data_IF_263581247183
#
_entry.id   IF_263581247183
#
_cell.length_a   1.000
_cell.length_b   1.000
_cell.length_c   1.000
_cell.angle_alpha   90.00
_cell.angle_beta   90.00
_cell.angle_gamma   90.00
#
_symmetry.space_group_name_H-M   'P 1'
#
loop_
_entity.id
_entity.type
_entity.pdbx_description
1 polymer ?
#
# COMPACT_ATOMS: atom_id res chain seq x y z
N UNK A 1 -17.43 13.05 -3.07
CA UNK A 1 -17.72 12.19 -3.77
C UNK A 1 -18.55 12.66 -4.99
N UNK A 2 -18.14 11.94 -6.30
CA UNK A 2 -18.79 12.63 -7.23
C UNK A 2 -19.39 11.76 -7.95
N UNK A 3 -21.26 11.80 -7.56
CA UNK A 3 -22.18 11.10 -7.86
C UNK A 3 -22.58 10.70 -9.63
N UNK A 4 -21.57 11.68 -10.55
CA UNK A 4 -21.66 11.39 -11.64
C UNK A 4 -20.20 10.24 -12.24
N UNK A 5 -20.10 9.80 -10.86
CA UNK A 5 -18.80 8.23 -11.50
C UNK A 5 -19.09 7.39 -10.85
N UNK A 6 -18.86 6.03 -11.24
CA UNK A 6 -18.84 5.00 -10.66
C UNK A 6 -17.82 4.95 -9.86
N UNK A 7 -18.02 5.32 -8.87
CA UNK A 7 -16.81 5.46 -7.99
C UNK A 7 -16.47 3.97 -6.96
N UNK A 8 -15.08 3.72 -7.46
CA UNK A 8 -14.81 2.22 -6.72
C UNK A 8 -13.56 2.27 -5.65
N UNK A 9 -13.96 1.41 -4.31
CA UNK A 9 -12.84 0.78 -3.94
C UNK A 9 -12.10 0.41 -3.78
N UNK A 10 -10.59 0.89 -3.57
CA UNK A 10 -9.42 -0.11 -3.62
C UNK A 10 -9.01 -0.54 -2.03
N UNK A 11 -9.02 -1.46 -1.53
CA UNK A 11 -8.40 -1.95 -0.69
C UNK A 11 -6.78 -2.09 -0.45
N UNK A 12 -5.94 -1.85 0.18
CA UNK A 12 -4.60 -1.62 0.16
C UNK A 12 -4.64 -2.16 1.82
N UNK A 13 -4.03 -3.64 1.58
CA UNK A 13 -3.58 -4.35 2.68
C UNK A 13 -2.00 -3.52 3.28
N UNK A 14 -1.92 -4.02 4.67
CA UNK A 14 -0.46 -3.71 5.45
C UNK A 14 1.01 -4.15 4.39
N UNK A 15 0.55 -5.01 3.78
CA UNK A 15 1.79 -6.32 2.89
C UNK A 15 1.76 -5.55 1.91
N UNK A 16 0.60 -4.78 1.36
CA UNK A 16 0.98 -4.31 -0.43
C UNK A 16 2.37 -3.87 -0.70
N UNK A 17 3.08 -3.70 -1.23
CA UNK A 17 4.32 -2.78 -1.64
C UNK A 17 4.06 -1.65 -2.35
N UNK A 18 2.52 -0.67 -2.58
CA UNK A 18 2.07 0.51 -2.59
C UNK A 18 2.43 1.21 -1.43
N UNK A 19 2.69 0.36 -0.13
CA UNK A 19 2.44 1.37 1.07
C UNK A 19 4.55 1.48 1.15
N UNK A 20 4.82 2.40 1.38
CA UNK A 20 6.23 2.66 1.42
C UNK A 20 6.65 3.00 2.96
N UNK A 21 7.03 1.78 3.35
CA UNK A 21 8.00 2.10 4.83
C UNK A 21 8.98 2.87 4.88
N UNK A 22 9.71 4.28 5.52
CA UNK A 22 10.50 4.67 5.94
C UNK A 22 11.71 3.83 6.45
N UNK A 23 11.41 2.88 7.59
CA UNK A 23 12.44 1.65 7.90
C UNK A 23 11.32 0.86 8.15
N UNK A 24 11.43 -0.38 7.14
CA UNK A 24 10.72 -1.54 7.54
C UNK A 24 10.70 -2.29 8.85
N UNK A 25 12.31 -2.59 9.56
CA UNK A 25 13.00 -2.58 10.83
C UNK A 25 11.97 -2.02 12.05
N UNK A 26 11.55 -0.27 11.76
CA UNK A 26 10.76 -0.16 13.12
C UNK A 26 9.40 -1.16 13.25
N UNK A 27 9.13 -1.92 12.33
CA UNK A 27 7.40 -2.29 12.17
C UNK A 27 7.67 -3.51 12.23
N UNK A 28 6.70 -4.10 13.41
CA UNK A 28 6.47 -5.48 13.43
C UNK A 28 5.33 -6.02 12.87
N UNK A 29 5.26 -7.30 12.19
CA UNK A 29 4.00 -7.70 12.30
C UNK A 29 4.01 -9.16 12.54
N UNK A 30 2.86 -10.43 12.33
CA UNK A 30 3.12 -11.65 12.29
C UNK A 30 3.61 -11.84 11.08
N UNK A 31 4.16 -13.30 11.40
CA UNK A 31 4.60 -14.19 10.16
C UNK A 31 3.82 -14.53 9.60
N UNK A 32 2.97 -14.82 8.04
CA UNK A 32 2.52 -15.08 7.31
C UNK A 32 2.74 -16.76 7.17
N UNK A 33 4.24 -16.81 7.21
CA UNK A 33 4.52 -18.58 6.94
C UNK A 33 4.65 -19.27 8.23
N UNK A 34 4.54 -18.65 9.33
CA UNK A 34 4.45 -19.56 10.60
C UNK A 34 3.24 -20.68 10.75
N UNK A 35 3.55 -21.76 11.36
CA UNK A 35 2.41 -22.97 11.20
C UNK A 35 1.10 -22.80 12.25
N UNK A 36 1.69 -22.08 13.04
CA UNK A 36 0.35 -21.13 13.98
C UNK A 36 -0.46 -20.28 13.29
N UNK A 37 -0.12 -19.31 12.29
CA UNK A 37 -0.38 -18.49 11.49
C UNK A 37 -2.11 -18.59 11.03
N UNK A 38 -2.48 -17.62 11.64
CA UNK A 38 -4.42 -17.83 11.12
C UNK A 38 -4.84 -16.29 10.28
N UNK A 39 -4.47 -16.47 8.97
CA UNK A 39 -4.84 -15.51 8.06
C UNK A 39 -6.71 -15.26 8.23
N UNK A 40 -7.74 -15.80 8.89
CA UNK A 40 -8.68 -15.51 9.03
C UNK A 40 -9.16 -14.70 10.39
N UNK A 41 -7.91 -14.41 11.06
CA UNK A 41 -8.22 -13.87 12.28
C UNK A 41 -9.12 -12.44 11.75
N UNK A 42 -10.38 -12.47 12.16
CA UNK A 42 -11.02 -11.49 12.37
C UNK A 42 -10.74 -9.72 12.85
N UNK A 43 -9.82 -9.96 13.77
CA UNK A 43 -9.07 -8.66 14.24
C UNK A 43 -8.34 -8.01 13.12
N UNK A 44 -8.12 -8.35 12.03
CA UNK A 44 -7.48 -8.08 11.14
C UNK A 44 -7.55 -8.17 9.49
N UNK A 45 -7.31 -7.50 8.43
CA UNK A 45 -7.24 -8.15 6.88
C UNK A 45 -6.49 -8.84 7.20
N UNK A 46 -6.82 -9.95 6.47
CA UNK A 46 -6.03 -11.00 6.32
C UNK A 46 -5.12 -12.01 7.74
N UNK A 47 -5.51 -11.61 8.22
CA UNK A 47 -4.86 -11.91 9.64
C UNK A 47 -3.32 -11.34 10.02
N UNK A 48 -2.89 -10.04 8.77
CA UNK A 48 -1.77 -8.97 9.46
C UNK A 48 -1.71 -7.87 10.01
N UNK A 49 -0.77 -7.33 10.34
CA UNK A 49 -0.64 -5.91 10.15
C UNK A 49 0.70 -5.33 10.89
N UNK A 50 0.58 -4.03 10.83
CA UNK A 50 1.97 -3.67 10.85
C UNK A 50 2.08 -2.36 12.15
N UNK A 51 2.92 -2.92 12.73
CA UNK A 51 2.65 -2.36 14.74
C UNK A 51 4.03 -1.69 14.84
N UNK A 52 4.35 -0.15 15.23
CA UNK A 52 5.30 0.22 15.60
C UNK A 52 4.96 0.99 16.99
N UNK A 53 6.13 0.84 17.83
CA UNK A 53 5.91 1.78 18.79
C UNK A 53 7.38 2.56 18.61
N UNK A 54 7.84 2.66 17.32
CA UNK A 54 9.38 3.60 17.52
C UNK A 54 8.55 4.86 17.07
N UNK A 55 9.23 6.00 17.73
CA UNK A 55 8.24 7.37 17.75
C UNK A 55 9.25 7.93 16.62
N UNK A 56 8.51 8.85 15.45
CA UNK A 56 9.34 8.64 14.37
C UNK A 56 8.96 7.88 12.97
N UNK A 57 8.64 6.40 13.31
CA UNK A 57 8.23 5.76 12.71
C UNK A 57 7.03 6.07 11.17
N UNK A 58 7.32 5.83 9.83
CA UNK A 58 6.61 5.87 9.15
C UNK A 58 6.19 5.14 7.75
N UNK A 59 5.44 5.72 7.22
CA UNK A 59 4.66 4.98 5.91
C UNK A 59 3.75 5.72 5.33
N UNK A 60 4.04 5.66 4.04
CA UNK A 60 3.57 6.52 2.94
C UNK A 60 2.78 6.05 1.82
N UNK A 61 1.56 6.74 1.42
CA UNK A 61 1.01 6.16 -0.10
C UNK A 61 1.00 7.21 -0.81
N UNK A 62 1.26 6.75 -2.35
CA UNK A 62 0.42 7.56 -3.28
C UNK A 62 -0.82 6.85 -3.67
N UNK A 63 -1.74 8.03 -4.10
CA UNK A 63 -2.92 7.47 -4.50
C UNK A 63 -3.86 8.72 -5.69
N UNK A 64 -4.59 8.17 -6.30
CA UNK A 64 -5.39 8.88 -7.32
C UNK A 64 -6.90 8.58 -7.10
N UNK A 65 -8.01 10.01 -6.54
CA UNK A 65 -8.99 9.65 -5.77
C UNK A 65 -9.29 10.49 -5.17
N UNK A 66 -11.15 10.86 -4.68
CA UNK A 66 -11.34 11.80 -4.17
C UNK A 66 -12.02 11.35 -2.67
N UNK A 67 -11.65 10.61 -2.14
CA UNK A 67 -11.79 9.81 -0.95
C UNK A 67 -10.62 8.80 -0.01
N UNK A 68 -10.32 8.50 0.87
CA UNK A 68 -9.13 8.15 1.59
C UNK A 68 -9.39 7.41 2.99
N UNK A 69 -9.54 6.24 3.92
CA UNK A 69 -9.81 5.94 4.92
C UNK A 69 -8.80 4.93 5.41
N UNK A 70 -8.57 5.34 6.74
CA UNK A 70 -7.39 4.61 7.08
C UNK A 70 -7.90 3.29 8.21
N UNK A 71 -7.47 2.41 8.34
CA UNK A 71 -8.04 1.52 9.50
C UNK A 71 -6.22 0.92 10.29
N UNK A 72 -6.97 0.68 11.44
CA UNK A 72 -6.05 0.01 12.28
C UNK A 72 -6.38 -0.34 13.93
N UNK A 73 -6.01 -0.42 15.02
CA UNK A 73 -6.61 -0.33 16.27
C UNK A 73 -6.15 0.62 17.28
N UNK A 74 -7.06 0.54 18.08
CA UNK A 74 -7.18 1.83 19.45
C UNK A 74 -7.03 1.14 20.64
N UNK A 75 -6.79 1.65 21.72
CA UNK A 75 -6.54 0.74 22.76
C UNK A 75 -5.83 1.39 23.88
N UNK A 76 -5.56 0.97 24.85
CA UNK A 76 -4.46 1.45 26.30
C UNK A 76 -3.02 2.00 25.63
N UNK A 77 -2.32 0.95 24.46
CA UNK A 77 -1.21 0.87 24.76
C UNK A 77 -0.94 1.58 23.56
N UNK A 78 -1.69 2.41 23.05
CA UNK A 78 -2.00 3.01 21.55
C UNK A 78 -1.98 4.82 21.84
N UNK A 79 -0.79 5.31 21.23
CA UNK A 79 0.07 7.27 20.92
C UNK A 79 -0.88 7.54 20.20
N UNK A 80 -0.02 8.94 19.99
CA UNK A 80 -0.87 9.92 19.04
C UNK A 80 0.38 9.88 17.46
N UNK A 81 -0.25 9.50 16.65
CA UNK A 81 0.09 9.50 14.72
C UNK A 81 -0.42 11.01 14.76
N UNK A 82 0.19 11.40 13.45
CA UNK A 82 0.68 12.41 12.31
C UNK A 82 -0.17 11.81 11.03
N UNK A 83 -1.04 12.34 10.36
CA UNK A 83 -1.32 12.34 9.09
C UNK A 83 -1.11 13.69 8.57
N UNK A 84 -0.14 13.23 7.67
CA UNK A 84 -0.14 14.31 6.33
C UNK A 84 -0.56 13.68 5.14
N UNK A 85 -1.70 14.17 4.69
CA UNK A 85 -2.38 14.25 3.38
C UNK A 85 -2.11 15.76 2.73
N UNK A 86 -1.29 15.74 1.32
CA UNK A 86 -0.68 16.44 1.31
C UNK A 86 0.17 17.60 1.88
N UNK A 87 -0.43 18.73 1.13
CA UNK A 87 0.64 19.87 2.36
C UNK A 87 0.10 20.10 3.93
N UNK A 88 -1.17 19.21 4.03
CA UNK A 88 -2.39 19.44 5.32
C UNK A 88 -1.66 18.22 6.04
N UNK A 89 -1.45 18.62 7.41
CA UNK A 89 -1.01 17.60 8.44
C UNK A 89 -2.46 17.77 9.91
N UNK A 90 -2.35 16.81 9.99
CA UNK A 90 -3.59 16.21 11.28
C UNK A 90 -2.69 15.78 12.48
N UNK A 91 -2.86 15.68 13.55
CA UNK A 91 -2.80 14.93 14.55
C UNK A 91 -3.78 14.38 15.14
N UNK A 92 -3.93 12.75 15.39
CA UNK A 92 -4.96 12.46 16.04
C UNK A 92 -4.20 11.51 17.26
N UNK A 93 -4.78 10.26 18.20
CA UNK A 93 -4.53 9.61 18.85
C UNK A 93 -5.58 8.55 19.19
N UNK A 94 -4.62 7.43 18.62
CA UNK A 94 -4.95 5.80 18.67
C UNK A 94 -5.40 4.97 20.10
N UNK A 95 -5.35 6.11 21.28
CA UNK A 95 -5.51 5.75 22.74
C UNK A 95 -6.80 5.59 23.09
N UNK A 96 -7.19 4.38 23.56
CA UNK A 96 -8.98 4.43 24.13
C UNK A 96 -8.38 3.53 25.50
N UNK A 97 -9.80 3.57 26.28
CA UNK A 97 -9.46 2.91 27.30
C UNK A 97 -9.88 1.20 27.62
N UNK A 98 -10.29 0.67 26.33
CA UNK A 98 -9.88 -0.86 26.06
C UNK A 98 -9.75 -0.71 24.35
N UNK A 99 -8.56 -2.16 24.09
CA UNK A 99 -8.24 -2.74 22.75
C UNK A 99 -9.84 -2.50 22.06
N UNK A 100 -9.22 -2.14 21.12
CA UNK A 100 -10.62 -2.53 20.05
C UNK A 100 -10.92 -4.34 19.65
N UNK A 101 -11.61 -4.41 19.56
CA UNK A 101 -11.96 -6.05 19.08
C UNK A 101 -12.01 -6.40 17.70
N UNK A 102 -11.35 -5.17 16.72
CA UNK A 102 -11.24 -5.37 15.11
C UNK A 102 -10.63 -4.42 15.02
N UNK A 103 -10.67 -4.02 13.21
CA UNK A 103 -10.72 -2.61 12.86
C UNK A 103 -11.23 -1.85 12.63
N UNK A 104 -10.47 -0.55 13.08
CA UNK A 104 -11.46 1.16 13.39
C UNK A 104 -10.97 1.84 12.33
N UNK A 105 -11.76 2.93 12.16
CA UNK A 105 -11.25 3.86 11.43
C UNK A 105 -10.82 4.52 12.30
N UNK A 106 -9.33 5.17 11.85
CA UNK A 106 -8.26 6.20 12.61
C UNK A 106 -9.00 7.38 11.75
N UNK A 107 -8.71 7.24 10.33
CA UNK A 107 -9.06 8.55 9.62
C UNK A 107 -9.59 8.43 8.45
N UNK A 108 -10.63 9.85 8.31
CA UNK A 108 -11.13 9.43 6.87
C UNK A 108 -11.19 10.83 6.27
N UNK A 109 -11.31 10.99 4.90
CA UNK A 109 -11.11 12.00 4.28
C UNK A 109 -11.97 11.55 2.86
N UNK A 110 -12.97 13.03 2.97
CA UNK A 110 -13.60 12.65 1.56
C UNK A 110 -14.08 13.91 0.66
N UNK A 111 -14.11 13.83 -0.28
CA UNK A 111 -14.90 15.30 -1.28
C UNK A 111 -13.32 15.64 -1.46
N UNK A 112 -11.99 15.02 -1.69
CA UNK A 112 -10.97 15.60 -1.93
C UNK A 112 -11.01 15.65 -3.51
N UNK A 113 -10.08 16.89 -4.11
CA UNK A 113 -10.43 16.82 -5.29
C UNK A 113 -9.86 16.12 -6.04
N UNK A 114 -10.18 15.44 -7.29
CA UNK A 114 -9.66 14.29 -7.78
C UNK A 114 -8.49 14.69 -8.77
N UNK A 115 -7.49 14.03 -7.92
CA UNK A 115 -6.29 14.10 -8.56
C UNK A 115 -5.29 13.30 -8.04
N UNK A 116 -3.95 13.33 -7.72
CA UNK A 116 -3.07 12.65 -7.15
C UNK A 116 -2.30 13.27 -6.06
N UNK A 117 -2.53 12.29 -4.93
CA UNK A 117 -2.14 12.73 -2.99
C UNK A 117 -1.32 11.41 -2.50
N UNK A 118 -0.87 12.08 -2.21
CA UNK A 118 0.57 11.83 -0.73
C UNK A 118 -0.19 11.73 0.66
N UNK A 119 -0.21 10.13 1.00
CA UNK A 119 -0.37 10.43 2.29
C UNK A 119 0.85 10.02 2.77
N UNK A 120 1.20 10.15 4.37
CA UNK A 120 2.66 9.88 5.29
C UNK A 120 1.87 9.73 5.99
N UNK A 121 1.85 8.66 6.75
CA UNK A 121 1.47 8.41 8.69
C UNK A 121 2.82 8.59 9.07
N UNK A 122 2.62 9.01 10.40
CA UNK A 122 3.44 9.01 11.40
C UNK A 122 4.07 8.65 12.77
N UNK A 123 4.08 7.93 13.07
CA UNK A 123 4.42 7.43 14.70
C UNK A 123 4.16 9.03 15.62
N UNK A 124 3.79 9.51 16.60
CA UNK A 124 4.14 10.54 17.78
C UNK A 124 4.39 10.14 19.08
N UNK A 125 4.18 8.45 19.23
CA UNK A 125 4.14 7.78 20.67
C UNK A 125 3.33 8.48 21.54
N UNK A 126 3.80 8.35 22.71
CA UNK A 126 2.90 8.85 23.91
C UNK A 126 3.09 10.40 23.60
N UNK A 127 1.54 10.34 24.02
CA UNK A 127 1.24 12.28 24.61
C UNK A 127 0.82 12.01 25.91
N UNK A 128 1.56 12.38 26.97
CA UNK A 128 1.19 12.72 28.74
C UNK A 128 1.01 10.98 28.79
N UNK A 129 -0.06 11.00 29.04
CA UNK A 129 -0.49 9.10 29.60
C UNK A 129 -0.36 8.23 28.96
N UNK A 130 -0.59 8.60 27.34
CA UNK A 130 -1.11 7.34 26.38
C UNK A 130 0.21 6.42 26.27
N UNK A 131 0.08 5.67 25.46
CA UNK A 131 1.42 4.46 24.75
C UNK A 131 1.97 4.94 23.49
N UNK A 132 2.58 4.32 23.37
CA UNK A 132 3.44 4.63 22.29
C UNK A 132 3.19 3.65 20.99
N UNK A 133 2.52 2.76 20.97
CA UNK A 133 2.02 1.66 19.57
C UNK A 133 1.22 2.62 18.48
N UNK A 134 1.36 2.80 17.62
CA UNK A 134 0.60 2.95 16.32
C UNK A 134 0.62 1.62 15.25
N UNK A 135 -0.91 1.15 14.90
CA UNK A 135 -1.20 0.11 14.22
C UNK A 135 -1.56 0.49 13.20
N UNK A 136 -1.32 -0.15 11.83
CA UNK A 136 -1.64 0.27 10.17
C UNK A 136 -2.03 -1.28 10.54
N UNK A 137 -3.60 -1.11 9.73
CA UNK A 137 -4.20 -2.50 9.33
C UNK A 137 -4.48 -3.11 8.09
N UNK A 138 -5.18 -2.07 7.27
CA UNK A 138 -5.12 -0.94 5.81
C UNK A 138 -6.10 -0.48 5.51
N UNK A 139 -5.62 0.51 4.13
CA UNK A 139 -6.43 1.68 3.61
C UNK A 139 -7.14 1.50 2.53
N UNK A 140 -8.15 2.27 3.06
CA UNK A 140 -9.28 1.87 1.79
C UNK A 140 -8.81 3.80 0.94
N UNK A 141 -9.25 3.54 -0.20
CA UNK A 141 -9.24 4.58 -1.16
C UNK A 141 -10.00 4.31 -2.21
N UNK A 142 -10.90 5.32 -2.73
CA UNK A 142 -11.73 5.75 -3.76
C UNK A 142 -11.24 6.29 -4.91
N UNK A 143 -11.59 5.25 -6.32
CA UNK A 143 -11.18 6.12 -7.58
C UNK A 143 -12.40 5.93 -8.02
N UNK A 144 -12.13 6.69 -9.40
CA UNK A 144 -13.55 6.90 -10.70
C UNK A 144 -13.15 6.11 -11.66
N UNK A 145 -14.01 4.87 -11.89
CA UNK A 145 -13.35 3.89 -13.17
C UNK A 145 -14.21 3.93 -14.01
N UNK A 146 -15.16 5.04 -14.08
CA UNK A 146 -16.54 5.41 -14.87
C UNK A 146 -17.36 6.80 -14.86
N UNK A 147 -17.80 7.18 -15.82
CA UNK A 147 -18.64 7.83 -15.48
C UNK A 147 -20.39 7.29 -14.93
N UNK A 148 -20.64 8.00 -13.82
CA UNK A 148 -22.24 7.38 -13.62
C UNK A 148 -23.27 7.96 -14.47
N UNK A 149 -23.85 7.61 -15.87
CA UNK A 149 -24.71 7.67 -16.24
C UNK A 149 -24.45 9.18 -17.33
N UNK A 150 -24.92 9.24 -18.48
CA UNK A 150 -24.47 10.31 -19.51
C UNK A 150 -25.26 11.39 -19.12
N UNK A 151 -25.92 12.86 -18.79
CA UNK A 151 -26.30 14.10 -19.03
C UNK A 151 -26.00 13.97 -20.98
N UNK A 152 -27.10 13.26 -21.39
CA UNK A 152 -27.16 13.19 -22.69
C UNK A 152 -26.09 14.39 -23.18
N UNK A 153 -25.50 14.21 -24.37
CA UNK A 153 -24.51 15.35 -25.68
C UNK A 153 -25.66 15.21 -26.54
N UNK A 154 -26.78 14.40 -26.35
CA UNK A 154 -28.02 15.21 -27.42
C UNK A 154 -29.00 15.84 -27.00
N UNK A 155 -29.38 16.78 -27.64
CA UNK A 155 -30.25 17.80 -27.02
C UNK A 155 -31.64 17.08 -27.24
N UNK A 156 -32.26 15.84 -28.00
CA UNK A 156 -32.95 15.50 -28.01
C UNK A 156 -33.28 14.39 -27.16
N UNK A 157 -32.37 13.76 -26.47
CA UNK A 157 -32.65 12.66 -24.95
C UNK A 157 -32.54 13.94 -23.69
N UNK A 158 -32.04 15.01 -23.74
CA UNK A 158 -32.70 15.88 -23.02
C UNK A 158 -34.20 16.30 -22.86
N UNK A 159 -34.55 16.24 -23.94
CA UNK A 159 -35.74 16.96 -24.08
C UNK A 159 -36.54 15.68 -23.56
N UNK A 160 -36.72 14.66 -24.06
CA UNK A 160 -37.51 13.42 -23.33
C UNK A 160 -37.33 12.28 -21.88
N UNK A 161 -35.86 13.00 -21.09
CA UNK A 161 -36.03 12.44 -20.21
C UNK A 161 -36.06 11.25 -19.58
N UNK A 162 -35.23 10.62 -20.83
CA UNK A 162 -34.69 8.82 -20.48
C UNK A 162 -33.94 8.78 -19.90
N UNK A 163 -34.04 7.79 -18.98
CA UNK A 163 -32.94 7.51 -18.35
C UNK A 163 -31.69 6.66 -19.03
N UNK A 164 -30.44 7.22 -18.83
CA UNK A 164 -29.17 6.61 -19.39
C UNK A 164 -29.30 5.54 -18.35
N UNK A 165 -28.23 3.96 -18.70
CA UNK A 165 -27.84 3.62 -18.07
C UNK A 165 -26.48 4.33 -17.41
N UNK A 166 -26.17 3.94 -16.12
CA UNK A 166 -24.67 3.92 -15.79
C UNK A 166 -24.04 3.38 -16.05
N UNK A 167 -22.47 3.75 -16.55
CA UNK A 167 -21.77 2.73 -17.11
C UNK A 167 -21.76 1.75 -16.28
N UNK A 168 -21.18 0.48 -16.81
CA UNK A 168 -21.02 -0.53 -16.12
C UNK A 168 -19.36 -0.65 -16.06
N UNK A 169 -19.03 -1.53 -15.15
CA UNK A 169 -17.45 -2.01 -14.85
C UNK A 169 -17.91 -3.50 -14.69
N UNK A 170 -16.29 -4.12 -14.83
CA UNK A 170 -15.83 -5.56 -14.76
C UNK A 170 -14.46 -5.08 -14.83
N UNK A 171 -13.71 -6.46 -13.66
CA UNK A 171 -12.82 -6.86 -13.96
C UNK A 171 -12.61 -7.91 -14.72
N UNK A 172 -11.02 -7.94 -15.11
CA UNK A 172 -11.20 -9.03 -16.07
C UNK A 172 -9.46 -9.41 -15.36
N UNK A 173 -9.51 -10.95 -15.14
CA UNK A 173 -8.17 -10.90 -14.58
C UNK A 173 -7.18 -11.80 -15.81
N UNK A 174 -6.03 -11.52 -15.99
CA UNK A 174 -5.22 -12.35 -16.47
C UNK A 174 -4.46 -12.94 -15.76
N UNK A 175 -3.50 -14.46 -15.85
CA UNK A 175 -2.93 -14.88 -14.89
C UNK A 175 -1.89 -14.56 -16.13
N UNK A 176 -0.62 -14.86 -14.93
CA UNK A 176 0.83 -14.95 -15.50
C UNK A 176 1.07 -15.63 -16.94
N UNK A 177 0.72 -16.34 -17.20
CA UNK A 177 0.73 -17.54 -18.32
C UNK A 177 -0.38 -17.01 -19.61
N UNK A 178 -1.09 -15.78 -19.41
CA UNK A 178 -1.75 -15.25 -20.50
C UNK A 178 -0.45 -14.59 -21.57
N UNK A 179 -1.30 -15.02 -22.95
CA UNK A 179 -0.34 -14.53 -24.01
C UNK A 179 -0.12 -13.06 -24.16
N UNK A 180 -1.11 -12.13 -23.25
CA UNK A 180 -0.84 -10.93 -23.33
C UNK A 180 0.50 -10.28 -22.39
N UNK A 181 1.28 -11.27 -21.86
CA UNK A 181 2.57 -10.77 -21.51
C UNK A 181 3.61 -10.82 -22.42
N UNK A 182 4.54 -10.68 -22.35
CA UNK A 182 5.92 -10.71 -22.87
C UNK A 182 7.07 -10.76 -22.03
N UNK A 183 7.93 -11.79 -21.58
CA UNK A 183 9.01 -11.89 -20.72
C UNK A 183 10.55 -11.65 -21.93
N UNK A 184 11.16 -10.99 -20.46
CA UNK A 184 13.36 -10.55 -21.31
C UNK A 184 13.69 -10.90 -20.06
N UNK A 185 14.71 -11.89 -20.41
CA UNK A 185 15.21 -12.30 -19.08
C UNK A 185 15.07 -13.75 -18.99
N UNK A 186 15.69 -14.07 -17.55
CA UNK A 186 15.16 -15.73 -16.86
C UNK A 186 14.09 -15.41 -16.45
N UNK A 187 13.02 -16.50 -16.39
CA UNK A 187 11.88 -16.70 -15.81
C UNK A 187 11.77 -17.79 -15.40
N UNK A 188 11.37 -18.09 -14.18
CA UNK A 188 10.90 -19.81 -13.99
C UNK A 188 9.57 -19.65 -13.65
N UNK A 189 8.69 -20.72 -13.03
CA UNK A 189 7.80 -20.75 -12.91
C UNK A 189 6.89 -21.68 -12.06
N UNK A 190 5.85 -21.48 -10.74
CA UNK A 190 5.96 -21.97 -9.83
C UNK A 190 4.24 -22.51 -9.47
N UNK A 191 3.74 -23.46 -8.93
CA UNK A 191 2.41 -23.57 -8.59
C UNK A 191 2.27 -23.44 -7.05
N UNK A 192 1.07 -22.82 -6.36
CA UNK A 192 0.26 -22.86 -5.30
C UNK A 192 -1.09 -22.66 -5.42
N UNK A 193 -2.03 -23.58 -4.80
CA UNK A 193 -3.38 -22.77 -4.61
C UNK A 193 -3.23 -21.76 -4.06
N UNK A 194 -2.19 -20.80 -3.25
CA UNK A 194 -2.37 -19.61 -3.03
C UNK A 194 -2.61 -18.20 -4.27
N UNK A 195 -1.95 -18.99 -5.00
CA UNK A 195 -1.99 -18.31 -6.58
C UNK A 195 -3.39 -17.71 -7.16
N UNK A 196 -3.67 -16.80 -7.60
CA UNK A 196 -4.77 -16.96 -8.64
C UNK A 196 -4.56 -17.99 -9.99
N UNK A 197 -5.25 -18.48 -10.70
CA UNK A 197 -4.86 -19.56 -11.52
C UNK A 197 -4.74 -20.78 -11.22
N UNK A 198 -3.93 -20.81 -9.80
CA UNK A 198 -2.89 -21.66 -8.93
C UNK A 198 -1.25 -21.63 -9.65
N UNK A 199 -0.85 -20.69 -10.16
CA UNK A 199 0.50 -20.11 -10.87
C UNK A 199 1.15 -19.19 -10.79
N UNK A 200 2.42 -19.15 -10.45
CA UNK A 200 3.31 -18.13 -10.74
C UNK A 200 4.55 -17.69 -11.59
N UNK A 201 4.45 -16.95 -12.05
CA UNK A 201 6.11 -16.25 -12.95
C UNK A 201 7.15 -16.01 -12.24
N UNK A 202 7.48 -16.29 -12.25
CA UNK A 202 9.18 -15.45 -11.22
C UNK A 202 10.57 -15.40 -11.39
N UNK A 203 11.16 -14.38 -11.43
CA UNK A 203 13.14 -14.10 -11.55
C UNK A 203 13.43 -13.66 -10.97
N UNK A 204 14.72 -14.06 -10.78
CA UNK A 204 15.85 -13.30 -10.01
C UNK A 204 16.99 -12.89 -10.97
N UNK A 205 16.51 -12.79 -12.28
CA UNK A 205 17.51 -12.19 -12.95
C UNK A 205 17.50 -10.48 -13.08
N UNK A 206 18.77 -10.25 -12.42
CA UNK A 206 18.67 -8.50 -12.79
C UNK A 206 18.49 -7.82 -13.91
N UNK A 207 17.38 -6.93 -14.09
CA UNK A 207 16.99 -6.24 -15.51
C UNK A 207 15.92 -7.17 -16.14
N UNK A 208 15.57 -8.61 -15.53
CA UNK A 208 14.72 -9.21 -16.26
C UNK A 208 13.13 -8.52 -16.12
N UNK A 209 12.45 -8.50 -17.56
CA UNK A 209 11.11 -7.67 -17.68
C UNK A 209 10.04 -8.37 -17.61
N UNK A 210 8.97 -8.24 -17.30
CA UNK A 210 7.30 -8.45 -17.64
C UNK A 210 6.84 -7.67 -18.34
N UNK A 211 6.18 -7.51 -19.43
CA UNK A 211 5.45 -6.52 -20.12
C UNK A 211 4.41 -7.26 -20.52
N UNK A 212 3.01 -6.46 -20.26
CA UNK A 212 1.87 -6.58 -20.58
C UNK A 212 1.03 -5.12 -20.74
N UNK A 213 0.11 -5.39 -21.96
CA UNK A 213 -0.53 -4.78 -22.69
C UNK A 213 -2.26 -4.83 -22.58
N UNK A 214 -2.94 -4.11 -22.62
CA UNK A 214 -4.48 -4.00 -22.25
C UNK A 214 -4.99 -2.79 -22.45
N UNK A 215 -6.31 -2.77 -22.16
CA UNK A 215 -6.99 -1.49 -22.34
C UNK A 215 -8.09 -1.54 -21.19
N UNK A 216 -8.39 -0.44 -20.66
CA UNK A 216 -9.19 -0.90 -19.21
C UNK A 216 -8.50 0.50 -18.68
N UNK A 217 -9.76 1.36 -17.49
CA UNK A 217 -9.40 2.34 -16.87
C UNK A 217 -8.77 2.47 -15.31
N UNK A 218 -8.72 1.32 -15.18
CA UNK A 218 -7.89 0.69 -14.10
C UNK A 218 -6.82 -0.16 -14.49
N UNK A 219 -5.82 -0.72 -13.96
CA UNK A 219 -4.83 -2.16 -13.36
C UNK A 219 -4.25 -2.35 -12.54
N UNK A 220 -4.85 -3.21 -11.74
CA UNK A 220 -3.76 -3.74 -10.93
C UNK A 220 -2.71 -5.01 -11.06
N UNK A 221 -1.50 -4.69 -10.67
CA UNK A 221 -0.75 -5.66 -10.47
C UNK A 221 -0.50 -6.91 -9.27
N UNK A 222 -0.86 -7.81 -9.20
CA UNK A 222 -1.00 -8.92 -8.27
C UNK A 222 0.50 -9.79 -8.17
N UNK A 223 1.50 -10.23 -7.04
CA UNK A 223 2.21 -11.45 -6.65
C UNK A 223 2.26 -11.26 -5.35
N UNK A 224 3.15 -12.15 -4.97
CA UNK A 224 3.45 -12.32 -3.63
C UNK A 224 4.14 -11.48 -2.62
N UNK A 225 4.86 -11.42 -1.78
CA UNK A 225 5.76 -10.58 -1.26
C UNK A 225 6.39 -11.47 0.08
N UNK A 226 7.78 -11.02 -0.05
CA UNK A 226 8.74 -12.45 0.75
C UNK A 226 10.08 -11.73 1.20
N UNK A 227 10.74 -12.12 2.48
CA UNK A 227 11.89 -11.81 2.65
C UNK A 227 12.94 -12.07 1.55
N UNK A 228 13.41 -12.73 0.67
CA UNK A 228 14.02 -13.08 -0.14
C UNK A 228 13.68 -12.01 -1.14
N UNK A 229 13.18 -10.81 -1.68
CA UNK A 229 12.48 -10.03 -2.76
C UNK A 229 13.24 -8.62 -2.11
N UNK A 230 12.95 -7.92 -3.11
CA UNK A 230 13.75 -6.75 -3.33
C UNK A 230 13.23 -5.84 -3.81
N UNK A 231 13.53 -4.36 -4.66
CA UNK A 231 13.23 -3.99 -5.25
C UNK A 231 12.96 -4.26 -6.66
N UNK A 232 11.97 -3.87 -7.28
CA UNK A 232 11.49 -3.77 -8.43
C UNK A 232 10.84 -2.89 -9.46
N UNK A 233 10.91 -2.35 -10.26
CA UNK A 233 10.47 -1.05 -11.08
C UNK A 233 9.39 -1.43 -11.56
N UNK A 234 8.38 -0.35 -11.91
CA UNK A 234 7.26 -0.65 -12.62
C UNK A 234 7.04 0.48 -13.56
N UNK A 235 6.97 0.57 -14.77
CA UNK A 235 6.47 1.52 -15.90
C UNK A 235 5.28 1.56 -16.41
N UNK A 236 4.64 2.92 -16.31
CA UNK A 236 3.32 2.87 -17.11
C UNK A 236 3.18 3.81 -18.54
N UNK A 237 2.95 3.12 -19.44
CA UNK A 237 3.46 3.80 -20.92
C UNK A 237 4.86 4.58 -20.95
N UNK A 238 4.99 6.04 -21.13
CA UNK A 238 5.85 6.65 -21.11
C UNK A 238 5.96 7.39 -19.72
N UNK A 239 5.61 7.00 -18.78
CA UNK A 239 5.70 7.77 -17.60
C UNK A 239 7.40 7.24 -17.01
N UNK A 240 7.34 8.01 -16.11
CA UNK A 240 8.47 7.68 -15.20
C UNK A 240 8.03 6.23 -14.66
N UNK A 241 9.43 5.39 -14.53
CA UNK A 241 9.48 4.01 -13.76
C UNK A 241 9.32 4.30 -11.79
N UNK A 242 8.62 4.10 -10.91
CA UNK A 242 8.43 3.85 -9.96
C UNK A 242 8.90 2.38 -9.11
N UNK A 243 9.79 2.92 -7.87
CA UNK A 243 10.05 1.83 -7.54
C UNK A 243 9.07 1.40 -6.01
N UNK A 244 9.14 0.03 -6.26
CA UNK A 244 8.64 -0.83 -5.12
C UNK A 244 9.52 -1.72 -4.18
N UNK A 245 9.18 -2.17 -3.18
CA UNK A 245 10.04 -3.25 -2.30
C UNK A 245 9.24 -4.09 -1.80
N UNK A 246 9.69 -5.82 -2.58
CA UNK A 246 8.79 -7.03 -1.56
C UNK A 246 9.52 -7.56 -0.97
N UNK A 247 10.22 -6.78 0.11
CA UNK A 247 10.47 -7.49 1.30
C UNK A 247 9.32 -7.54 2.35
N UNK A 248 9.31 -8.52 2.36
CA UNK A 248 7.23 -8.61 3.54
C UNK A 248 7.99 -7.83 5.00
N UNK A 249 8.77 -7.51 5.36
CA UNK A 249 9.14 -7.07 6.50
C UNK A 249 9.26 -7.70 8.21
N UNK A 250 8.40 -8.50 7.88
CA UNK A 250 8.87 -9.46 9.73
C UNK A 250 10.21 -9.81 10.21
N UNK A 251 11.20 -9.15 10.15
CA UNK A 251 12.08 -8.49 11.18
C UNK A 251 13.69 -9.63 10.96
N UNK A 252 13.33 -10.39 9.79
CA UNK A 252 13.90 -11.41 9.16
C UNK A 252 15.35 -11.31 8.29
N UNK A 253 16.36 -12.32 8.34
CA UNK A 253 17.12 -11.82 7.34
C UNK A 253 16.85 -12.09 6.03
N UNK A 254 17.17 -11.82 4.48
CA UNK A 254 17.19 -12.68 3.52
C UNK A 254 16.82 -14.20 3.56
N UNK A 255 15.70 -14.51 2.99
CA UNK A 255 15.25 -15.79 3.28
C UNK A 255 14.02 -16.26 2.66
N UNK A 256 13.61 -17.35 2.56
CA UNK A 256 12.02 -18.24 1.68
C UNK A 256 11.12 -18.06 2.56
N UNK A 257 11.47 -17.03 3.81
CA UNK A 257 10.47 -17.19 4.72
C UNK A 257 9.25 -15.98 4.91
N UNK A 258 8.27 -15.92 5.42
CA UNK A 258 7.27 -14.69 5.90
C UNK A 258 6.52 -14.50 4.39
N UNK A 259 6.01 -15.56 3.41
CA UNK A 259 5.56 -15.09 2.50
C UNK A 259 4.25 -15.15 2.82
N UNK A 260 3.39 -13.89 2.08
CA UNK A 260 2.42 -13.92 2.78
C UNK A 260 1.34 -14.94 1.55
N UNK A 261 0.64 -15.18 1.83
CA UNK A 261 -0.14 -16.85 0.87
C UNK A 261 -1.01 -16.18 0.20
N UNK A 262 -1.47 -15.15 0.11
CA UNK A 262 -2.41 -14.35 -0.30
C UNK A 262 -2.18 -13.05 -1.94
N UNK A 263 -2.58 -13.12 -2.54
CA UNK A 263 -2.13 -11.84 -3.55
C UNK A 263 -1.98 -10.65 -2.93
N UNK A 264 -0.68 -9.97 -3.56
CA UNK A 264 -0.34 -8.81 -2.93
C UNK A 264 -0.44 -7.92 -4.32
N UNK A 265 -0.95 -6.46 -3.85
CA UNK A 265 -1.05 -5.92 -4.58
C UNK A 265 0.47 -4.91 -4.80
N UNK A 266 1.09 -5.00 -6.19
CA UNK A 266 2.31 -4.82 -6.43
C UNK A 266 2.42 -3.38 -6.92
N UNK A 267 1.17 -2.93 -7.79
CA UNK A 267 0.81 -1.98 -8.34
C UNK A 267 -0.25 -1.22 -8.23
N UNK A 268 -0.91 -0.34 -8.60
CA UNK A 268 -2.31 0.23 -9.01
C UNK A 268 -2.06 1.43 -9.74
N UNK A 269 -3.03 1.64 -10.79
CA UNK A 269 -2.98 2.86 -11.65
C UNK A 269 -4.39 2.88 -12.19
N UNK A 270 -5.20 4.08 -12.15
CA UNK A 270 -6.00 4.11 -12.20
C UNK A 270 -6.86 5.50 -13.33
N UNK A 271 -7.92 6.05 -13.68
CA UNK A 271 -7.69 6.95 -14.45
C UNK A 271 -7.07 7.23 -15.80
N UNK A 272 -7.07 6.05 -16.28
CA UNK A 272 -6.63 5.49 -17.76
C UNK A 272 -7.84 5.87 -18.67
N UNK A 273 -7.68 6.21 -20.06
CA UNK A 273 -8.24 6.42 -21.19
C UNK A 273 -8.22 4.69 -22.41
N UNK A 274 -8.88 5.08 -22.99
CA UNK A 274 -9.34 3.55 -24.43
C UNK A 274 -8.62 3.69 -24.45
N UNK A 275 -7.12 4.39 -24.63
CA UNK A 275 -5.62 3.15 -25.41
C UNK A 275 -5.16 2.16 -24.90
N UNK A 276 -4.57 1.70 -25.71
CA UNK A 276 -3.97 0.25 -25.04
C UNK A 276 -2.41 1.19 -24.53
N UNK A 277 -2.87 0.55 -23.12
CA UNK A 277 -1.59 0.84 -22.33
C UNK A 277 -0.74 -0.21 -22.26
N UNK A 278 0.52 0.08 -21.99
CA UNK A 278 1.53 -0.64 -21.81
C UNK A 278 2.40 -0.76 -20.05
N UNK A 279 2.31 -2.12 -18.81
CA UNK A 279 2.80 -1.96 -17.70
C UNK A 279 4.31 -2.98 -18.58
N UNK A 280 5.43 -2.33 -17.58
CA UNK A 280 6.28 -3.14 -18.00
C UNK A 280 7.08 -2.90 -16.33
N UNK A 281 7.19 -4.20 -16.06
CA UNK A 281 7.38 -4.42 -14.42
C UNK A 281 9.08 -5.22 -14.71
N UNK A 282 10.22 -4.54 -14.13
CA UNK A 282 11.36 -5.12 -13.78
C UNK A 282 11.81 -5.70 -12.71
N UNK A 283 12.36 -6.42 -12.70
CA UNK A 283 13.45 -7.04 -11.34
C UNK A 283 14.60 -6.16 -11.49
N UNK A 284 14.80 -5.24 -10.33
CA UNK A 284 16.36 -5.12 -9.52
C UNK A 284 16.86 -6.18 -9.01
N UNK A 285 17.22 -7.33 -9.38
CA UNK A 285 17.78 -8.04 -8.54
C UNK A 285 18.68 -7.92 -6.92
N UNK A 286 19.54 -7.15 -7.57
CA UNK A 286 20.62 -6.32 -6.51
C UNK A 286 21.10 -7.18 -5.58
N UNK A 287 20.75 -7.29 -4.19
CA UNK A 287 21.70 -8.26 -3.79
C UNK A 287 21.00 -9.23 -3.12
N UNK A 288 21.97 -10.37 -3.06
CA UNK A 288 21.59 -11.75 -3.35
C UNK A 288 20.67 -12.24 -4.60
N UNK A 289 20.45 -11.67 -5.89
CA UNK A 289 19.53 -12.06 -6.64
C UNK A 289 18.38 -12.38 -6.12
N UNK A 290 17.77 -11.07 -5.62
CA UNK A 290 16.43 -11.14 -5.31
C UNK A 290 14.99 -11.46 -6.21
N UNK A 291 13.77 -12.16 -5.48
CA UNK A 291 13.21 -12.18 -6.61
C UNK A 291 11.98 -11.72 -6.57
N UNK A 292 11.25 -11.59 -7.53
CA UNK A 292 9.88 -11.05 -8.07
C UNK A 292 9.08 -12.14 -8.92
N UNK A 293 8.19 -12.13 -7.99
CA UNK A 293 6.80 -13.49 -8.58
C UNK A 293 5.56 -12.38 -9.13
N UNK A 294 5.56 -12.83 -10.40
CA UNK A 294 3.66 -12.50 -10.40
C UNK A 294 3.03 -13.57 -10.81
N UNK A 295 2.02 -12.95 -9.85
CA UNK A 295 0.46 -13.86 -10.12
C UNK A 295 -0.05 -13.59 -11.49
N UNK A 296 -1.08 -12.69 -11.14
CA UNK A 296 -1.79 -12.18 -11.98
C UNK A 296 -2.01 -10.28 -12.28
N UNK A 297 -2.58 -10.31 -13.45
CA UNK A 297 -3.20 -8.38 -13.56
C UNK A 297 -4.36 -8.61 -13.80
N UNK A 298 -5.33 -7.78 -12.89
CA UNK A 298 -6.54 -7.50 -12.71
C UNK A 298 -6.68 -6.21 -14.14
N UNK A 299 -7.73 -6.21 -14.75
CA UNK A 299 -8.08 -5.25 -15.41
C UNK A 299 -9.22 -4.61 -15.35
N UNK A 300 -9.38 -3.36 -14.83
CA UNK A 300 -10.63 -2.99 -14.88
C UNK A 300 -11.40 -2.27 -16.34
N UNK A 301 -12.29 -2.93 -17.21
CA UNK A 301 -13.21 -2.43 -18.32
C UNK A 301 -14.10 -1.77 -17.83
N UNK A 302 -14.40 -0.48 -18.01
CA UNK A 302 -15.72 0.36 -18.06
C UNK A 302 -16.55 0.02 -18.99
N UNK A 303 -17.59 0.02 -19.26
CA UNK A 303 -18.46 0.13 -21.02
C UNK A 303 -18.38 1.63 -21.59
N UNK A 304 -17.80 2.52 -20.96
CA UNK A 304 -17.72 4.29 -21.10
C UNK A 304 -15.98 4.45 -20.51
N UNK A 305 -15.30 4.98 -21.32
CA UNK A 305 -13.91 6.34 -21.15
C UNK A 305 -14.44 6.82 -20.78
N UNK A 306 -14.18 8.00 -19.60
CA UNK A 306 -13.96 9.35 -19.68
C UNK A 306 -13.33 9.75 -17.89
N UNK A 307 -11.78 9.80 -18.69
CA UNK A 307 -10.73 9.83 -17.65
C UNK A 307 -10.33 11.45 -16.78
N UNK A 308 -10.63 11.43 -15.90
CA UNK A 308 -10.63 13.05 -15.04
C UNK A 308 -9.85 13.82 -15.51
N UNK A 309 -10.10 15.02 -15.97
CA UNK A 309 -8.51 16.31 -15.68
C UNK A 309 -8.26 15.77 -14.23
N UNK A 310 -6.96 15.86 -14.11
CA UNK A 310 -6.64 15.37 -12.63
C UNK A 310 -6.01 17.43 -12.23
N UNK A 311 -6.17 17.80 -10.98
CA UNK A 311 -6.30 18.65 -10.51
C UNK A 311 -5.00 18.92 -9.75
N UNK A 312 -4.49 20.12 -10.26
CA UNK A 312 -3.19 20.67 -9.13
C UNK A 312 -3.28 20.46 -8.03
N UNK A 313 -2.50 19.73 -7.35
CA UNK A 313 -3.05 19.20 -5.61
C UNK A 313 -2.86 20.49 -4.79
N UNK A 314 -4.22 20.84 -4.43
CA UNK A 314 -4.95 21.95 -3.53
C UNK A 314 -5.45 21.86 -2.86
N UNK A 315 -5.98 21.07 -2.35
CA UNK A 315 -7.53 20.21 -1.85
C UNK A 315 -7.79 20.77 -0.61
N UNK A 316 -8.85 22.03 -0.57
CA UNK A 316 -9.95 22.42 0.59
C UNK A 316 -10.73 21.42 1.21
N UNK A 317 -10.17 20.95 2.10
CA UNK A 317 -10.64 19.83 3.23
C UNK A 317 -12.27 20.49 3.56
N UNK A 318 -13.40 19.47 3.60
CA UNK A 318 -14.26 19.44 5.02
C UNK A 318 -14.24 18.19 5.44
N UNK A 319 -13.97 17.88 6.80
CA UNK A 319 -13.61 17.17 7.90
C UNK A 319 -14.93 16.38 8.00
N UNK A 320 -15.07 15.35 8.30
CA UNK A 320 -16.57 14.80 9.09
C UNK A 320 -16.17 13.99 10.10
N UNK A 321 -15.68 14.53 11.70
CA UNK A 321 -15.14 13.64 12.69
C UNK A 321 -16.46 12.83 13.38
N UNK A 322 -16.35 11.67 14.10
CA UNK A 322 -17.09 11.29 14.34
C UNK A 322 -17.29 11.65 15.87
N UNK A 323 -18.29 12.09 16.43
CA UNK A 323 -18.43 12.84 17.77
C UNK A 323 -17.95 12.44 18.73
N UNK A 324 -17.22 12.76 19.35
CA UNK A 324 -16.92 12.74 21.20
C UNK A 324 -17.30 13.91 21.76
N UNK A 325 -18.25 13.57 22.79
CA UNK A 325 -19.26 14.48 23.26
C UNK A 325 -17.65 15.66 24.28
N UNK A 326 -19.34 16.81 24.33
CA UNK A 326 -18.82 17.98 24.69
C UNK A 326 -18.24 17.85 26.62
N UNK A 327 -17.16 18.44 27.01
CA UNK A 327 -16.72 18.99 28.36
C UNK A 327 -16.26 20.35 28.24
N UNK A 328 -17.26 21.44 29.00
CA UNK A 328 -16.60 22.91 29.08
C UNK A 328 -15.48 23.67 29.48
N UNK A 329 -15.32 24.24 28.17
CA UNK A 329 -13.80 25.18 28.57
C UNK A 329 -14.18 26.09 29.52
N UNK A 330 -13.25 26.59 30.42
CA UNK A 330 -12.10 27.32 31.54
C UNK A 330 -11.23 27.88 30.44
N UNK A 331 -11.72 29.60 30.83
CA UNK A 331 -10.70 30.26 29.98
C UNK A 331 -9.47 30.80 30.79
N UNK A 332 -8.56 31.17 30.41
CA UNK A 332 -7.17 31.07 30.67
C UNK A 332 -6.53 32.27 31.51
N UNK A 333 -4.79 32.08 32.09
CA UNK A 333 -3.73 32.78 32.95
C UNK A 333 -2.92 32.40 32.41
N UNK A 334 -2.32 33.69 31.46
CA UNK A 334 -1.06 34.01 30.88
C UNK A 334 -0.39 34.47 32.26
N UNK A 335 1.13 34.26 32.15
CA UNK A 335 1.84 34.53 32.65
C UNK A 335 3.38 33.90 32.34
N UNK A 336 4.50 34.59 31.97
CA UNK A 336 5.80 34.40 32.92
C UNK A 336 6.78 33.69 31.70
N UNK A 337 7.62 34.09 31.08
CA UNK A 337 9.26 33.65 30.93
C UNK A 337 9.97 34.89 31.62
N UNK A 338 10.70 34.58 32.20
CA UNK A 338 12.01 34.55 31.54
C UNK A 338 13.18 33.56 32.08
N UNK A 339 14.27 32.68 30.91
CA UNK A 339 15.79 32.92 31.14
C UNK A 339 16.15 31.82 32.03
N UNK A 340 17.02 30.92 31.57
CA UNK A 340 18.81 31.08 31.68
C UNK A 340 19.48 30.37 31.09
N UNK A 341 20.38 30.79 30.57
CA UNK A 341 21.60 30.14 29.77
C UNK A 341 22.61 28.70 30.36
N UNK A 342 22.91 28.17 29.91
CA UNK A 342 23.81 27.00 29.90
C UNK A 342 25.08 26.78 29.11
N UNK A 343 25.45 27.01 28.25
CA UNK A 343 26.75 26.08 27.65
C UNK A 343 27.57 25.45 27.99
N UNK A 344 27.97 24.55 27.61
CA UNK A 344 28.94 23.69 27.39
C UNK A 344 29.38 22.17 26.59
N UNK A 345 30.14 22.46 25.73
CA UNK A 345 31.11 21.51 25.07
C UNK A 345 32.70 21.50 25.58
N UNK A 346 33.64 20.63 24.67
CA UNK A 346 33.48 19.59 24.78
C UNK A 346 34.42 18.82 25.43
N UNK A 347 34.55 17.31 25.54
CA UNK A 347 35.65 16.72 24.86
C UNK A 347 35.92 15.11 24.59
N UNK A 348 36.47 15.01 23.20
CA UNK A 348 37.20 14.14 22.70
C UNK A 348 37.40 13.01 23.40
N UNK A 349 37.33 11.41 22.75
CA UNK A 349 38.57 10.42 22.58
C UNK A 349 37.91 9.49 21.33
N UNK A 350 39.33 9.10 20.69
CA UNK A 350 38.91 8.91 19.32
C UNK A 350 39.21 7.20 19.40
N UNK A 351 39.45 6.37 18.44
CA UNK A 351 40.29 5.25 17.74
C UNK A 351 39.49 3.49 18.66
N UNK A 352 39.73 3.14 16.75
CA UNK A 352 40.02 1.86 16.93
C UNK A 352 39.57 0.80 15.61
N UNK A 353 39.96 1.17 14.43
CA UNK A 353 40.16 0.06 13.75
C UNK A 353 39.77 -1.92 13.61
N UNK A 354 38.86 -1.94 12.98
CA UNK A 354 39.03 -3.75 12.94
C UNK A 354 37.80 -3.54 11.08
N UNK A 355 38.36 -4.07 10.29
CA UNK A 355 38.46 -4.78 8.87
C UNK A 355 38.00 -6.13 8.97
N UNK A 356 37.11 -6.09 8.84
CA UNK A 356 36.98 -7.84 8.07
C UNK A 356 36.29 -7.91 6.75
N UNK A 357 36.72 -8.44 5.80
CA UNK A 357 36.15 -8.96 4.56
C UNK A 357 36.16 -10.17 4.94
N UNK A 358 34.87 -11.10 4.44
CA UNK A 358 34.97 -12.72 4.25
C UNK A 358 33.92 -12.60 3.08
N UNK A 359 33.95 -12.93 1.45
CA UNK A 359 33.28 -13.67 1.31
C UNK A 359 33.00 -15.15 1.73
N UNK A 360 31.82 -15.65 1.03
CA UNK A 360 31.82 -16.58 1.15
C UNK A 360 29.91 -17.46 0.18
N UNK A 361 30.32 -17.88 -0.94
CA UNK A 361 29.60 -18.45 -2.14
C UNK A 361 29.14 -19.49 -1.37
N UNK A 362 27.64 -20.10 -1.18
CA UNK A 362 27.23 -21.25 -1.08
C UNK A 362 25.96 -21.73 -1.83
N UNK A 363 25.87 -22.18 -3.51
CA UNK A 363 25.13 -22.38 -3.70
C UNK A 363 24.42 -23.93 -3.28
N UNK A 364 23.05 -24.13 -2.95
CA UNK A 364 22.43 -25.62 -2.76
C UNK A 364 21.38 -25.67 -3.70
N UNK A 365 21.61 -26.24 -4.75
CA UNK A 365 20.28 -26.70 -5.19
C UNK A 365 19.83 -27.59 -4.63
N UNK A 366 18.26 -27.77 -4.42
CA UNK A 366 17.88 -29.00 -4.04
C UNK A 366 16.74 -29.27 -5.04
N UNK A 367 16.98 -30.73 -5.68
CA UNK A 367 16.27 -31.26 -6.18
C UNK A 367 15.00 -32.08 -5.69
N UNK A 368 13.98 -31.68 -6.57
CA UNK A 368 12.52 -32.91 -6.28
C UNK A 368 13.12 -34.96 -6.09
N UNK A 369 12.04 -35.10 -5.17
CA UNK A 369 11.88 -36.05 -5.79
C UNK A 369 10.55 -36.39 -4.62
N UNK A 370 9.86 -36.57 -5.91
CA UNK A 370 8.77 -37.52 -5.38
C UNK A 370 9.32 -39.21 -4.75
N UNK A 371 8.15 -39.38 -3.88
CA UNK A 371 8.06 -41.08 -3.45
C UNK A 371 6.43 -41.20 -3.27
N UNK A 372 6.01 -42.01 -3.87
CA UNK A 372 4.41 -42.76 -4.01
C UNK A 372 5.00 -43.91 -2.97
N UNK A 373 3.61 -44.31 -2.10
CA UNK A 373 3.77 -45.65 -1.81
C UNK A 373 2.58 -45.97 -1.11
N UNK A 374 1.82 -46.33 -1.09
CA UNK A 374 1.11 -47.88 -1.09
C UNK A 374 -0.44 -47.56 -1.55
#
# INVERSE_FOLDING_TARGET
MDPKAVNTNVTIDDFDTVLVYADQGQWTTPDPSAKDFNGNDPKYLRGTYHLTEVAGAAVSLNFTGPAIYLYGHTGPRFGSYEIQLDTQTIIQSAHGAEESTGPTLLYGAENLTYGNHQLTLKNLGAKGAEGNAFLLDFIQYTFQAAPAGYVATSMFMRILNIPFPSATIRNVTFEEDNPAFSFTGEWGHNTSPAFSGGGTTYTHGDGATATFKFTGSAVYVLGDIKNDHRVYGIKLDGSAEQFYNGTSGCGGAFGLTCEQQVPILKYFASNLDQSEHTVVITNYAGVNSSFFDLDSVVVTVPSVYEPRQLADSGSPFVSTSGTATTGTAGTPTVNGSPSSSGSVSPANSAAGIGSFNSSLLLLLLFFSLFHRRL
#
